data_IF_154552960066
#
_entry.id   IF_154552960066
#
_cell.length_a   1.000
_cell.length_b   1.000
_cell.length_c   1.000
_cell.angle_alpha   90.00
_cell.angle_beta   90.00
_cell.angle_gamma   90.00
#
_symmetry.space_group_name_H-M   'P 1'
#
loop_
_entity.id
_entity.type
_entity.pdbx_description
1 polymer ?
#
# COMPACT_ATOMS: atom_id res chain seq x y z
N UNK A 1 65.05 -74.72 86.40
CA UNK A 1 65.32 -73.90 85.39
C UNK A 1 64.12 -73.83 84.70
N UNK A 2 63.78 -72.59 84.16
CA UNK A 2 62.54 -71.77 83.82
C UNK A 2 62.48 -72.32 82.38
N UNK A 3 60.77 -72.80 82.21
CA UNK A 3 60.03 -72.95 80.98
C UNK A 3 59.47 -71.31 80.67
N UNK A 4 60.30 -70.77 79.64
CA UNK A 4 60.02 -69.11 79.03
C UNK A 4 59.06 -69.58 78.58
N UNK A 5 57.49 -68.77 78.63
CA UNK A 5 56.37 -68.51 78.12
C UNK A 5 56.66 -67.42 76.64
N UNK A 6 56.10 -67.63 75.86
CA UNK A 6 56.09 -67.12 74.72
C UNK A 6 55.36 -67.75 73.03
N UNK A 7 53.93 -68.17 73.21
CA UNK A 7 53.41 -67.99 72.42
C UNK A 7 52.44 -66.42 71.62
N UNK A 8 53.37 -66.03 70.75
CA UNK A 8 53.08 -64.76 69.88
C UNK A 8 51.96 -64.98 69.07
N UNK A 9 50.71 -64.13 69.78
CA UNK A 9 49.43 -64.51 69.12
C UNK A 9 50.20 -63.62 67.59
N UNK A 10 49.74 -64.03 66.43
CA UNK A 10 50.18 -63.30 65.19
C UNK A 10 48.62 -62.34 65.18
N UNK A 11 49.28 -60.92 64.44
CA UNK A 11 48.48 -60.03 64.96
C UNK A 11 47.56 -59.98 63.57
N UNK A 12 47.83 -60.93 62.37
CA UNK A 12 47.06 -60.89 61.37
C UNK A 12 45.41 -61.79 60.99
N UNK A 13 45.78 -62.58 62.36
CA UNK A 13 44.30 -63.53 62.48
C UNK A 13 43.14 -62.83 63.47
N UNK A 14 43.51 -61.16 64.05
CA UNK A 14 42.46 -60.68 64.37
C UNK A 14 42.05 -59.61 63.78
N UNK A 15 42.13 -59.52 62.30
CA UNK A 15 41.34 -58.53 61.56
C UNK A 15 40.06 -59.27 60.59
N UNK A 16 38.65 -58.99 61.67
CA UNK A 16 37.33 -59.46 60.43
C UNK A 16 37.62 -58.86 59.03
N UNK A 17 37.82 -59.79 58.34
CA UNK A 17 37.43 -59.77 56.77
C UNK A 17 36.38 -58.84 56.52
N UNK A 18 35.84 -58.03 56.89
CA UNK A 18 34.83 -56.60 56.44
C UNK A 18 34.96 -56.39 55.27
N UNK A 19 35.88 -57.10 54.14
CA UNK A 19 35.89 -56.74 52.50
C UNK A 19 34.24 -57.17 51.95
N UNK A 20 34.22 -58.38 52.44
CA UNK A 20 32.81 -58.68 52.02
C UNK A 20 31.50 -57.81 51.93
N UNK A 21 31.57 -57.11 53.35
CA UNK A 21 30.27 -56.64 54.07
C UNK A 21 30.46 -55.25 53.13
N UNK A 22 31.62 -54.49 52.85
CA UNK A 22 32.02 -53.44 52.42
C UNK A 22 31.29 -53.57 51.01
N UNK A 23 32.43 -54.49 50.19
CA UNK A 23 32.30 -54.54 49.20
C UNK A 23 30.27 -54.92 48.50
N UNK A 24 29.62 -55.58 49.55
CA UNK A 24 28.74 -55.88 49.44
C UNK A 24 27.68 -54.87 49.73
N UNK A 25 27.79 -53.55 50.60
CA UNK A 25 26.99 -52.50 50.92
C UNK A 25 27.53 -51.35 49.83
N UNK A 26 28.53 -51.40 49.26
CA UNK A 26 29.49 -50.81 47.78
C UNK A 26 28.27 -50.94 46.57
N UNK A 27 28.27 -52.75 46.18
CA UNK A 27 27.18 -53.01 45.18
C UNK A 27 25.48 -52.43 45.47
N UNK A 28 25.21 -52.67 46.90
CA UNK A 28 23.99 -52.02 47.26
C UNK A 28 23.55 -50.67 47.49
N UNK A 29 24.61 -50.01 47.54
CA UNK A 29 24.43 -48.40 47.48
C UNK A 29 24.30 -47.61 46.03
N UNK A 30 25.25 -48.88 45.18
CA UNK A 30 25.48 -48.53 43.73
C UNK A 30 24.02 -48.68 43.16
N UNK A 31 23.40 -50.04 43.57
CA UNK A 31 22.07 -50.33 43.26
C UNK A 31 20.84 -48.65 43.37
N UNK A 32 21.29 -48.62 44.73
CA UNK A 32 20.22 -47.73 45.24
C UNK A 32 20.57 -46.24 44.95
N UNK A 33 21.77 -45.86 44.40
CA UNK A 33 21.70 -44.67 43.31
C UNK A 33 21.49 -44.86 42.22
N UNK A 34 21.58 -45.99 41.48
CA UNK A 34 21.04 -45.99 39.96
C UNK A 34 19.63 -46.17 39.82
N UNK A 35 18.90 -47.04 40.87
CA UNK A 35 17.61 -46.86 40.89
C UNK A 35 16.82 -45.23 41.43
N UNK A 36 17.48 -44.47 42.13
CA UNK A 36 17.13 -43.06 42.55
C UNK A 36 17.27 -42.48 41.30
N UNK A 37 18.53 -42.66 40.91
CA UNK A 37 18.32 -41.95 38.99
C UNK A 37 17.49 -42.28 38.27
N UNK A 38 17.17 -43.36 38.12
CA UNK A 38 16.46 -43.94 37.41
C UNK A 38 14.64 -43.19 37.32
N UNK A 39 14.68 -43.43 39.23
CA UNK A 39 12.59 -42.44 39.68
C UNK A 39 12.88 -41.23 39.69
N UNK A 40 14.16 -40.93 39.75
CA UNK A 40 14.36 -38.97 39.55
C UNK A 40 14.33 -38.94 37.99
N UNK A 41 14.74 -39.14 37.28
CA UNK A 41 14.12 -39.14 35.26
C UNK A 41 13.24 -39.30 35.36
N UNK A 42 12.68 -40.90 36.10
CA UNK A 42 11.22 -40.94 35.19
C UNK A 42 10.14 -39.92 36.01
N UNK A 43 10.30 -39.11 37.29
CA UNK A 43 9.55 -38.44 37.92
C UNK A 43 9.35 -36.79 37.44
N UNK A 44 10.77 -36.76 37.12
CA UNK A 44 10.88 -35.70 35.67
C UNK A 44 10.24 -35.58 34.50
N UNK A 45 10.46 -36.89 33.93
CA UNK A 45 9.73 -37.12 32.80
C UNK A 45 8.21 -36.73 32.71
N UNK A 46 7.77 -37.43 34.04
CA UNK A 46 6.30 -37.64 34.40
C UNK A 46 5.82 -36.38 34.62
N UNK A 47 6.44 -35.57 35.27
CA UNK A 47 5.63 -33.87 35.67
C UNK A 47 5.94 -33.23 34.55
N UNK A 48 7.15 -33.33 33.88
CA UNK A 48 7.38 -32.06 31.99
C UNK A 48 5.93 -33.10 31.54
N UNK A 49 5.70 -34.51 31.43
CA UNK A 49 4.86 -34.94 30.01
C UNK A 49 3.10 -34.31 30.99
N UNK A 50 2.80 -33.99 32.54
CA UNK A 50 1.66 -33.56 32.30
C UNK A 50 1.59 -31.88 32.50
N UNK A 51 2.43 -31.53 32.81
CA UNK A 51 2.87 -29.85 32.03
C UNK A 51 2.71 -30.10 30.75
N UNK A 52 3.20 -30.46 29.59
CA UNK A 52 2.78 -30.78 28.33
C UNK A 52 1.49 -30.87 28.36
N UNK A 53 0.91 -31.72 29.01
CA UNK A 53 -0.44 -32.22 28.73
C UNK A 53 -1.95 -31.18 29.01
N UNK A 54 -1.31 -30.87 30.22
CA UNK A 54 -1.69 -29.20 30.72
C UNK A 54 -2.07 -28.11 29.98
N UNK A 55 -0.90 -27.30 29.51
CA UNK A 55 -0.54 -26.78 28.48
C UNK A 55 -1.80 -26.76 27.26
N UNK A 56 -1.14 -28.43 26.53
CA UNK A 56 -2.04 -28.32 25.43
C UNK A 56 -3.56 -28.57 25.33
N UNK A 57 -4.13 -29.05 26.63
CA UNK A 57 -5.29 -28.51 26.51
C UNK A 57 -5.76 -27.12 26.88
N UNK A 58 -5.28 -26.63 27.87
CA UNK A 58 -5.56 -25.19 27.89
C UNK A 58 -5.66 -24.26 26.63
N UNK A 59 -4.70 -24.83 25.54
CA UNK A 59 -3.95 -24.27 24.19
C UNK A 59 -5.67 -24.96 23.04
N UNK A 60 -5.71 -25.78 23.27
CA UNK A 60 -7.06 -26.81 22.72
C UNK A 60 -8.14 -25.85 23.23
N UNK A 61 -8.68 -25.58 24.43
CA UNK A 61 -9.32 -24.65 25.26
C UNK A 61 -9.95 -23.62 24.39
N UNK A 62 -8.93 -22.92 24.83
CA UNK A 62 -8.25 -21.26 24.17
C UNK A 62 -8.78 -21.26 22.42
N UNK A 63 -8.47 -22.23 21.85
CA UNK A 63 -8.42 -22.25 20.10
C UNK A 63 -9.82 -22.80 19.78
N UNK A 64 -10.51 -23.85 20.89
CA UNK A 64 -11.86 -24.06 20.71
C UNK A 64 -12.85 -22.91 21.19
N UNK A 65 -12.28 -22.24 21.93
CA UNK A 65 -13.63 -21.17 22.59
C UNK A 65 -12.96 -19.60 21.28
N UNK A 66 -11.86 -19.26 20.83
CA UNK A 66 -11.89 -18.59 19.52
C UNK A 66 -12.06 -19.16 18.38
N UNK A 67 -12.02 -20.18 18.22
CA UNK A 67 -12.84 -20.51 16.60
C UNK A 67 -13.78 -21.95 17.01
N UNK A 68 -15.35 -21.52 17.34
CA UNK A 68 -16.23 -22.74 17.35
C UNK A 68 -16.30 -23.93 16.22
N UNK A 69 -15.53 -23.18 14.90
CA UNK A 69 -15.85 -24.20 13.93
C UNK A 69 -14.38 -25.30 14.27
N UNK A 70 -13.58 -25.71 14.68
CA UNK A 70 -12.51 -26.04 14.95
C UNK A 70 -12.98 -27.40 15.97
N UNK A 71 -14.40 -27.32 16.61
CA UNK A 71 -14.90 -28.57 17.58
C UNK A 71 -15.20 -29.54 16.30
N UNK A 72 -15.74 -28.93 15.24
CA UNK A 72 -16.33 -29.59 14.38
C UNK A 72 -15.73 -30.24 13.64
N UNK A 73 -14.18 -29.50 13.33
CA UNK A 73 -13.52 -29.90 12.16
C UNK A 73 -12.72 -30.77 13.20
N UNK A 74 -12.41 -31.02 14.06
CA UNK A 74 -12.02 -31.94 15.09
C UNK A 74 -12.43 -32.95 15.33
N UNK A 75 -13.98 -33.05 15.59
CA UNK A 75 -14.77 -34.15 15.35
C UNK A 75 -15.14 -34.89 14.00
N UNK A 76 -14.90 -34.20 12.60
CA UNK A 76 -15.26 -34.54 11.67
C UNK A 76 -13.67 -35.26 10.68
N UNK A 77 -12.26 -34.88 11.72
CA UNK A 77 -11.29 -35.30 11.37
C UNK A 77 -11.01 -36.75 10.62
N UNK A 78 -12.23 -37.22 11.03
CA UNK A 78 -11.26 -38.97 11.52
C UNK A 78 -10.09 -39.45 11.74
N UNK A 79 -9.90 -40.73 11.55
CA UNK A 79 -8.06 -41.19 12.21
C UNK A 79 -7.87 -41.44 13.21
N UNK A 80 -6.31 -41.21 13.23
CA UNK A 80 -5.84 -40.92 14.85
C UNK A 80 -6.41 -39.23 15.06
N UNK A 81 -6.78 -38.19 14.89
CA UNK A 81 -7.04 -36.96 15.77
C UNK A 81 -8.46 -36.66 16.22
N UNK A 82 -9.45 -37.68 15.34
CA UNK A 82 -11.10 -37.20 15.54
C UNK A 82 -10.75 -38.54 16.79
N UNK A 83 -9.69 -39.77 16.87
CA UNK A 83 -9.81 -40.36 18.21
C UNK A 83 -9.43 -40.04 18.75
N UNK A 84 -8.36 -39.10 18.98
CA UNK A 84 -7.78 -38.61 19.88
C UNK A 84 -8.77 -37.25 20.59
N UNK A 85 -9.16 -36.50 19.75
CA UNK A 85 -10.31 -35.88 20.59
C UNK A 85 -11.36 -36.78 20.86
N UNK A 86 -12.10 -37.80 20.49
CA UNK A 86 -12.95 -38.23 21.21
C UNK A 86 -12.41 -39.17 22.85
N UNK A 87 -11.50 -39.06 22.71
CA UNK A 87 -10.73 -39.44 24.09
C UNK A 87 -10.06 -38.93 25.00
N UNK A 88 -10.29 -37.13 24.65
CA UNK A 88 -10.11 -35.98 25.22
C UNK A 88 -11.66 -35.74 25.87
N UNK A 89 -12.77 -35.88 24.68
CA UNK A 89 -14.03 -35.42 25.60
C UNK A 89 -14.50 -36.33 26.26
N UNK A 90 -13.89 -37.08 26.37
CA UNK A 90 -14.37 -38.34 27.65
C UNK A 90 -13.43 -39.17 28.97
N UNK A 91 -12.68 -37.56 29.45
CA UNK A 91 -11.73 -37.64 30.08
C UNK A 91 -10.79 -38.68 29.90
N UNK A 92 -10.50 -39.66 29.15
CA UNK A 92 -9.49 -41.00 28.93
C UNK A 92 -8.25 -40.58 28.08
N UNK A 93 -7.93 -39.73 27.74
CA UNK A 93 -7.07 -38.86 27.48
C UNK A 93 -4.77 -39.49 27.96
N UNK A 94 -4.73 -39.37 26.93
CA UNK A 94 -2.50 -39.11 27.19
C UNK A 94 -2.14 -38.21 26.14
N UNK A 95 -0.71 -38.02 27.10
CA UNK A 95 -0.24 -36.91 26.07
C UNK A 95 -0.32 -36.67 24.57
N UNK A 96 -0.08 -38.29 24.00
CA UNK A 96 -0.19 -38.24 22.57
C UNK A 96 -1.12 -37.43 21.75
N UNK A 97 -2.51 -37.76 22.86
CA UNK A 97 -3.84 -37.54 22.16
C UNK A 97 -3.66 -36.09 21.96
N UNK A 98 -3.46 -35.56 23.39
CA UNK A 98 -3.47 -33.73 23.20
C UNK A 98 -2.09 -33.27 22.31
N UNK A 99 -1.27 -33.57 22.43
CA UNK A 99 -0.62 -33.15 21.03
C UNK A 99 -0.90 -33.61 19.72
N UNK A 100 -1.58 -34.45 19.51
CA UNK A 100 -2.29 -34.94 18.08
C UNK A 100 -3.62 -33.72 17.43
N UNK A 101 -4.26 -33.56 18.89
CA UNK A 101 -5.48 -32.65 18.90
C UNK A 101 -5.01 -30.86 18.14
N UNK A 102 -4.20 -30.53 19.31
CA UNK A 102 -3.40 -29.30 19.41
C UNK A 102 -2.60 -29.11 17.95
N UNK A 103 -1.75 -30.13 17.47
CA UNK A 103 -1.19 -30.31 16.26
C UNK A 103 -2.35 -29.95 14.98
N UNK A 104 -3.23 -30.44 15.24
CA UNK A 104 -4.16 -30.72 13.92
C UNK A 104 -4.98 -29.12 13.77
N UNK A 105 -4.94 -28.70 15.52
CA UNK A 105 -5.78 -26.87 15.64
C UNK A 105 -5.02 -26.09 15.39
N UNK A 106 -3.71 -26.04 15.38
CA UNK A 106 -2.85 -24.75 15.09
C UNK A 106 -2.67 -24.80 12.95
N UNK A 107 -3.16 -26.46 13.29
CA UNK A 107 -2.81 -26.13 11.50
C UNK A 107 -4.18 -25.38 10.51
N UNK A 108 -4.80 -26.05 11.11
CA UNK A 108 -6.38 -25.75 11.00
C UNK A 108 -6.33 -24.47 10.85
N UNK A 109 -5.88 -23.65 11.98
CA UNK A 109 -6.27 -22.35 12.27
C UNK A 109 -5.52 -21.61 11.30
N UNK A 110 -3.82 -22.23 10.80
CA UNK A 110 -2.88 -21.48 9.58
C UNK A 110 -3.66 -21.65 8.23
N UNK A 111 -4.36 -22.08 8.05
CA UNK A 111 -5.14 -22.85 6.89
C UNK A 111 -6.33 -21.91 6.65
N UNK A 112 -7.01 -21.64 7.74
CA UNK A 112 -8.34 -21.05 8.01
C UNK A 112 -7.70 -19.39 7.62
N UNK A 113 -6.52 -18.79 8.23
CA UNK A 113 -5.82 -17.34 7.75
C UNK A 113 -4.99 -17.32 6.48
N UNK A 114 -4.55 -18.52 6.29
CA UNK A 114 -4.21 -18.59 5.00
C UNK A 114 -5.60 -17.87 3.38
N UNK A 115 -6.23 -18.69 3.76
CA UNK A 115 -7.79 -18.51 2.87
C UNK A 115 -8.51 -17.16 3.20
N UNK A 116 -8.19 -16.58 4.29
CA UNK A 116 -8.49 -15.64 4.55
C UNK A 116 -7.53 -14.60 3.59
N UNK A 117 -6.11 -14.53 3.81
CA UNK A 117 -5.53 -13.87 3.27
C UNK A 117 -5.76 -13.51 1.44
N UNK A 118 -5.62 -14.81 1.15
CA UNK A 118 -5.81 -15.28 -0.12
C UNK A 118 -7.37 -14.84 -0.79
N UNK A 119 -8.38 -14.73 0.03
CA UNK A 119 -9.84 -14.19 -0.40
C UNK A 119 -9.51 -12.58 -0.70
N UNK A 120 -9.05 -11.47 0.22
CA UNK A 120 -8.69 -10.45 0.46
C UNK A 120 -7.51 -10.08 -0.76
N UNK A 121 -6.72 -10.94 -0.57
CA UNK A 121 -5.60 -10.38 -1.63
C UNK A 121 -6.67 -10.63 -3.23
N UNK A 122 -7.45 -11.95 -3.92
CA UNK A 122 -7.85 -11.97 -4.64
C UNK A 122 -9.15 -10.58 -4.98
N UNK A 123 -9.60 -10.30 -3.65
CA UNK A 123 -10.84 -9.57 -3.94
C UNK A 123 -10.08 -7.77 -3.91
N UNK A 124 -8.51 -7.42 -3.53
CA UNK A 124 -7.05 -6.85 -4.37
C UNK A 124 -7.37 -6.66 -5.74
N UNK A 125 -6.99 -7.96 -5.93
CA UNK A 125 -6.63 -8.09 -7.66
C UNK A 125 -7.77 -7.47 -8.48
N UNK A 126 -9.01 -7.86 -7.87
CA UNK A 126 -10.12 -7.63 -8.57
C UNK A 126 -10.60 -6.34 -8.53
N UNK A 127 -10.42 -5.71 -7.45
CA UNK A 127 -10.69 -4.22 -7.54
C UNK A 127 -9.91 -3.30 -8.41
N UNK A 128 -8.43 -3.34 -8.22
CA UNK A 128 -7.30 -3.02 -8.96
C UNK A 128 -7.62 -3.25 -10.37
N UNK A 129 -8.03 -4.47 -10.74
CA UNK A 129 -8.38 -4.77 -12.47
C UNK A 129 -9.51 -3.49 -12.66
N UNK A 130 -10.41 -3.54 -11.89
CA UNK A 130 -12.02 -2.64 -12.25
C UNK A 130 -11.46 -1.45 -12.77
N UNK A 131 -10.55 -0.89 -11.70
CA UNK A 131 -9.75 0.33 -11.55
C UNK A 131 -8.75 0.51 -12.62
N UNK A 132 -8.36 -0.03 -13.20
CA UNK A 132 -7.78 0.16 -14.15
C UNK A 132 -8.55 -0.13 -15.31
N UNK A 133 -9.35 -1.19 -15.72
CA UNK A 133 -10.68 -1.09 -16.90
C UNK A 133 -11.68 0.21 -17.10
N UNK A 134 -12.10 0.99 -15.25
CA UNK A 134 -12.58 2.16 -15.88
C UNK A 134 -11.78 2.99 -16.59
N UNK A 135 -10.49 3.44 -15.64
CA UNK A 135 -9.16 4.23 -16.04
C UNK A 135 -8.95 4.01 -17.61
N UNK A 136 -9.23 2.97 -18.22
CA UNK A 136 -8.45 2.85 -19.90
C UNK A 136 -10.05 3.52 -20.24
N UNK A 137 -11.34 2.95 -20.36
CA UNK A 137 -12.45 3.18 -20.40
C UNK A 137 -12.58 4.70 -20.26
N UNK A 138 -12.82 4.91 -19.49
CA UNK A 138 -12.64 6.61 -19.32
C UNK A 138 -11.44 7.72 -20.05
N UNK A 139 -10.05 6.92 -20.26
CA UNK A 139 -9.55 7.57 -21.41
C UNK A 139 -9.79 7.68 -22.72
N UNK A 140 -10.47 6.22 -22.71
CA UNK A 140 -10.84 6.12 -24.15
C UNK A 140 -12.05 7.14 -24.35
N UNK A 141 -13.20 7.07 -23.66
CA UNK A 141 -14.14 8.20 -23.71
C UNK A 141 -13.74 9.39 -23.78
N UNK A 142 -12.79 9.67 -23.01
CA UNK A 142 -12.21 11.28 -23.05
C UNK A 142 -11.44 11.81 -24.63
N UNK A 143 -10.62 10.85 -25.24
CA UNK A 143 -10.58 11.20 -26.35
C UNK A 143 -11.97 11.04 -27.47
N UNK A 144 -12.78 10.43 -27.18
CA UNK A 144 -13.95 10.72 -28.08
C UNK A 144 -14.61 11.57 -27.83
N UNK A 145 -14.73 11.71 -26.52
CA UNK A 145 -15.25 12.93 -26.35
C UNK A 145 -14.49 14.40 -26.75
N UNK A 146 -13.47 14.51 -27.32
CA UNK A 146 -12.38 15.42 -27.81
C UNK A 146 -12.78 15.44 -28.90
N UNK A 147 -12.94 14.63 -29.78
CA UNK A 147 -12.83 13.90 -31.00
C UNK A 147 -14.62 15.00 -31.69
N UNK A 148 -15.52 14.55 -30.54
CA UNK A 148 -16.88 14.89 -30.68
C UNK A 148 -16.72 16.80 -30.76
N UNK A 149 -16.41 17.17 -30.04
CA UNK A 149 -16.34 18.24 -29.28
C UNK A 149 -15.85 18.82 -30.23
N UNK A 150 -15.15 18.89 -31.21
CA UNK A 150 -13.90 19.54 -32.13
C UNK A 150 -14.96 19.88 -33.64
N UNK A 151 -15.47 21.29 -33.37
CA UNK A 151 -16.00 21.97 -34.97
C UNK A 151 -15.30 21.27 -36.08
N UNK A 152 -15.90 21.34 -36.87
CA UNK A 152 -15.23 21.12 -38.03
C UNK A 152 -14.42 22.13 -38.73
N UNK A 153 -14.83 23.23 -39.08
CA UNK A 153 -14.55 24.39 -39.56
C UNK A 153 -12.98 24.87 -39.29
N UNK A 154 -13.50 24.98 -37.25
CA UNK A 154 -12.06 26.02 -36.77
C UNK A 154 -11.29 24.68 -36.25
N UNK A 155 -11.61 23.42 -35.83
CA UNK A 155 -10.67 22.47 -35.31
C UNK A 155 -10.99 23.03 -33.79
N UNK A 156 -11.73 23.94 -33.21
CA UNK A 156 -11.53 24.41 -32.00
C UNK A 156 -12.65 23.44 -31.17
N UNK A 157 -12.34 23.30 -29.84
CA UNK A 157 -12.76 22.45 -29.19
C UNK A 157 -13.90 22.94 -28.53
N UNK A 158 -14.91 22.37 -28.30
CA UNK A 158 -16.54 23.40 -27.76
C UNK A 158 -16.20 23.03 -26.35
N UNK A 159 -15.85 23.45 -25.30
CA UNK A 159 -15.83 22.92 -23.79
C UNK A 159 -17.20 22.70 -23.13
N UNK A 160 -18.23 23.47 -24.11
CA UNK A 160 -19.55 23.82 -22.83
C UNK A 160 -20.11 21.71 -23.27
N UNK A 161 -19.58 21.66 -24.61
CA UNK A 161 -19.71 20.68 -25.47
C UNK A 161 -19.34 18.91 -24.81
N UNK A 162 -18.09 19.18 -24.34
CA UNK A 162 -16.92 18.12 -24.09
C UNK A 162 -17.56 17.71 -22.77
N UNK A 163 -17.67 18.13 -21.96
CA UNK A 163 -17.98 17.49 -20.35
C UNK A 163 -19.31 16.16 -20.47
N UNK A 164 -20.49 16.55 -21.54
CA UNK A 164 -21.81 15.95 -21.82
C UNK A 164 -21.06 14.74 -22.70
N UNK A 165 -20.13 14.63 -23.59
CA UNK A 165 -20.02 13.89 -24.43
C UNK A 165 -18.80 12.59 -23.32
N UNK A 166 -18.00 13.55 -23.14
CA UNK A 166 -17.27 12.61 -21.33
C UNK A 166 -18.03 11.64 -21.06
N UNK A 167 -19.51 11.99 -20.62
CA UNK A 167 -20.15 11.54 -19.68
C UNK A 167 -20.82 10.18 -20.45
N UNK A 168 -21.72 10.93 -21.82
CA UNK A 168 -22.44 9.92 -22.96
C UNK A 168 -21.20 8.80 -23.25
N UNK A 169 -19.89 8.51 -23.36
CA UNK A 169 -19.28 7.69 -23.74
C UNK A 169 -18.59 6.56 -22.54
N UNK A 170 -18.83 7.36 -21.73
CA UNK A 170 -18.63 6.16 -20.45
C UNK A 170 -17.55 6.84 -19.42
N UNK A 171 -17.29 7.81 -19.48
CA UNK A 171 -16.12 8.90 -18.73
C UNK A 171 -17.06 8.80 -17.26
N UNK A 172 -16.23 8.06 -16.24
CA UNK A 172 -16.15 8.84 -15.35
C UNK A 172 -14.91 8.78 -13.70
N UNK A 173 -13.69 9.09 -14.75
CA UNK A 173 -12.72 9.30 -14.03
C UNK A 173 -12.41 11.15 -13.24
N UNK A 174 -12.31 11.20 -12.26
CA UNK A 174 -12.83 12.30 -11.52
C UNK A 174 -11.21 13.11 -11.73
N UNK A 175 -10.39 12.97 -12.86
CA UNK A 175 -9.12 13.55 -13.27
C UNK A 175 -9.51 14.06 -14.62
N UNK A 176 -10.01 13.15 -15.07
CA UNK A 176 -10.29 13.98 -16.80
C UNK A 176 -11.37 15.07 -16.47
N UNK A 177 -12.53 15.24 -15.12
CA UNK A 177 -13.34 16.01 -15.05
C UNK A 177 -12.84 17.60 -14.66
N UNK A 178 -11.63 17.11 -13.67
CA UNK A 178 -10.94 18.63 -13.38
C UNK A 178 -9.98 18.77 -14.86
N UNK A 179 -9.93 18.14 -15.85
CA UNK A 179 -9.22 18.75 -17.03
C UNK A 179 -10.26 19.23 -17.56
N UNK A 180 -11.29 19.02 -18.27
CA UNK A 180 -12.38 19.58 -18.59
C UNK A 180 -13.23 20.43 -18.34
N UNK A 181 -13.20 20.76 -16.67
CA UNK A 181 -13.33 21.80 -15.85
C UNK A 181 -12.35 23.12 -16.21
N UNK A 182 -10.91 22.74 -16.04
CA UNK A 182 -9.81 23.34 -16.28
C UNK A 182 -10.23 24.08 -17.91
N UNK A 183 -10.44 23.83 -18.68
CA UNK A 183 -10.92 23.74 -20.46
C UNK A 183 -12.07 25.21 -20.16
N UNK A 184 -12.49 24.70 -19.34
CA UNK A 184 -14.07 25.14 -19.50
C UNK A 184 -13.68 26.72 -19.03
N UNK A 185 -12.87 27.14 -18.10
CA UNK A 185 -12.46 28.06 -17.29
C UNK A 185 -11.75 29.16 -17.87
N UNK A 186 -11.11 28.22 -19.17
CA UNK A 186 -10.55 29.40 -20.74
C UNK A 186 -11.08 30.14 -21.35
N UNK A 187 -12.45 29.06 -21.73
CA UNK A 187 -13.40 30.03 -22.15
C UNK A 187 -14.64 31.21 -22.04
N UNK A 188 -14.69 30.48 -20.43
CA UNK A 188 -15.59 31.63 -19.43
C UNK A 188 -14.91 32.72 -19.45
N UNK A 189 -15.40 33.88 -19.42
CA UNK A 189 -15.24 35.22 -18.96
C UNK A 189 -14.46 35.47 -17.52
N UNK A 190 -12.83 35.84 -17.85
CA UNK A 190 -12.28 36.13 -16.86
C UNK A 190 -12.32 36.96 -15.89
N UNK A 191 -13.07 36.41 -14.94
CA UNK A 191 -13.46 38.05 -13.63
C UNK A 191 -12.13 37.94 -12.88
N UNK A 192 -11.70 38.96 -13.06
CA UNK A 192 -10.35 39.45 -11.70
C UNK A 192 -11.13 40.72 -11.05
N UNK A 193 -10.36 40.13 -9.31
CA UNK A 193 -10.36 41.83 -8.68
C UNK A 193 -9.20 42.06 -8.46
N UNK A 194 -9.06 43.64 -8.72
CA UNK A 194 -7.78 43.98 -8.74
C UNK A 194 -8.22 45.22 -7.29
N UNK A 195 -7.38 45.67 -7.00
CA UNK A 195 -7.30 47.08 -5.82
C UNK A 195 -6.41 47.67 -6.51
N UNK A 196 -7.12 49.10 -6.93
CA UNK A 196 -6.68 50.20 -7.36
C UNK A 196 -7.14 51.01 -6.86
N UNK A 197 -5.87 51.92 -6.30
CA UNK A 197 -6.44 53.45 -5.24
C UNK A 197 -7.35 53.08 -4.39
N UNK A 198 -7.19 51.87 -3.64
CA UNK A 198 -8.00 51.79 -2.21
C UNK A 198 -9.01 51.67 -3.03
N UNK A 199 -9.38 50.74 -3.86
CA UNK A 199 -10.62 50.17 -4.56
C UNK A 199 -10.62 48.93 -5.00
N UNK A 200 -11.51 48.19 -4.50
CA UNK A 200 -11.54 47.16 -5.05
C UNK A 200 -12.59 46.95 -6.46
N UNK A 201 -12.03 47.01 -7.79
CA UNK A 201 -12.32 46.90 -8.87
C UNK A 201 -12.86 45.20 -9.43
N UNK A 202 -13.80 45.44 -9.94
CA UNK A 202 -13.98 43.83 -10.75
C UNK A 202 -13.96 44.04 -12.16
N UNK A 203 -13.25 43.90 -12.97
CA UNK A 203 -13.11 43.45 -14.54
C UNK A 203 -13.42 42.12 -14.98
N UNK A 204 -14.06 42.31 -15.66
CA UNK A 204 -14.24 40.87 -16.83
C UNK A 204 -13.86 40.97 -18.08
N UNK A 205 -13.07 40.62 -18.57
CA UNK A 205 -11.80 40.28 -19.69
C UNK A 205 -11.04 41.29 -19.84
N UNK A 206 -11.00 41.95 -18.91
CA UNK A 206 -10.28 43.23 -18.70
C UNK A 206 -10.76 44.67 -18.70
N UNK A 207 -12.35 44.55 -19.00
CA UNK A 207 -13.19 45.28 -19.13
C UNK A 207 -13.94 45.83 -17.10
N UNK A 208 -13.49 47.22 -16.94
CA UNK A 208 -14.02 47.48 -15.82
C UNK A 208 -15.95 47.37 -15.91
N UNK A 209 -16.17 46.23 -14.37
CA UNK A 209 -17.50 46.26 -14.26
C UNK A 209 -18.16 46.71 -13.04
N UNK A 210 -17.63 46.75 -11.93
CA UNK A 210 -18.12 48.15 -10.78
C UNK A 210 -16.40 47.73 -10.12
N UNK A 211 -16.93 49.18 -9.10
CA UNK A 211 -15.36 49.29 -7.99
C UNK A 211 -16.49 49.65 -7.32
N UNK A 212 -15.72 49.49 -5.69
CA UNK A 212 -16.34 50.28 -4.62
C UNK A 212 -15.20 50.24 -3.66
N UNK A 213 -15.32 51.08 -2.57
CA UNK A 213 -14.23 51.30 -1.59
C UNK A 213 -14.90 51.27 -0.19
N UNK A 214 -14.71 50.62 0.86
CA UNK A 214 -15.56 50.24 2.03
C UNK A 214 -17.41 50.40 1.94
N UNK A 215 -17.79 49.76 0.94
CA UNK A 215 -19.10 49.87 0.33
C UNK A 215 -19.71 50.90 -0.25
N UNK A 216 -18.45 52.14 -0.46
CA UNK A 216 -19.29 53.12 -1.34
C UNK A 216 -18.84 53.43 -2.99
N UNK A 217 -20.01 53.56 -3.42
CA UNK A 217 -19.51 53.58 -5.23
C UNK A 217 -18.62 55.20 -5.29
N UNK A 218 -17.65 54.77 -6.33
CA UNK A 218 -16.59 55.48 -6.58
C UNK A 218 -17.77 57.20 -7.28
N UNK A 219 -17.00 58.04 -6.91
CA UNK A 219 -17.65 59.73 -7.73
C UNK A 219 -16.96 59.35 -8.66
N UNK A 220 -17.61 59.96 -9.87
CA UNK A 220 -17.42 60.13 -11.68
C UNK A 220 -15.95 60.45 -11.59
N UNK A 221 -15.24 61.59 -10.52
CA UNK A 221 -13.85 61.74 -11.10
C UNK A 221 -12.78 60.29 -10.86
N UNK A 222 -13.18 59.80 -9.51
CA UNK A 222 -12.54 58.11 -8.98
C UNK A 222 -12.72 57.59 -9.98
N UNK A 223 -13.70 57.48 -10.95
CA UNK A 223 -14.35 56.34 -12.28
C UNK A 223 -13.01 56.84 -13.52
N UNK A 224 -13.25 58.08 -13.43
CA UNK A 224 -12.39 58.04 -14.88
C UNK A 224 -10.73 58.23 -14.00
N UNK A 225 -10.35 58.35 -13.05
CA UNK A 225 -8.82 57.73 -12.68
C UNK A 225 -8.65 56.29 -12.57
N UNK A 226 -9.90 55.19 -12.36
CA UNK A 226 -9.94 54.03 -12.41
C UNK A 226 -9.91 53.29 -14.00
N UNK A 227 -10.72 54.33 -14.48
CA UNK A 227 -10.69 53.60 -15.98
C UNK A 227 -9.55 53.81 -16.95
N UNK A 228 -8.33 54.89 -16.63
CA UNK A 228 -7.03 55.50 -16.82
C UNK A 228 -6.30 54.34 -16.14
N UNK A 229 -6.39 53.82 -14.92
CA UNK A 229 -5.45 53.36 -14.72
C UNK A 229 -5.07 51.51 -15.55
N UNK A 230 -6.76 51.56 -15.22
CA UNK A 230 -7.43 49.98 -15.77
C UNK A 230 -6.39 49.84 -17.91
N UNK A 231 -6.58 51.14 -17.98
CA UNK A 231 -6.59 51.21 -19.79
C UNK A 231 -4.62 50.91 -19.85
N UNK A 232 -4.25 51.56 -18.76
CA UNK A 232 -2.60 51.47 -18.51
C UNK A 232 -2.23 50.14 -17.95
N UNK A 233 -3.00 49.33 -17.41
CA UNK A 233 -2.68 47.85 -17.00
C UNK A 233 -3.17 47.09 -18.27
N UNK A 234 -4.01 47.21 -19.07
CA UNK A 234 -3.81 46.27 -20.22
C UNK A 234 -3.19 46.78 -20.98
N UNK A 235 -2.60 48.04 -20.97
CA UNK A 235 -1.19 48.26 -22.11
C UNK A 235 -0.40 47.25 -21.53
N UNK A 236 -0.03 47.28 -20.01
CA UNK A 236 1.40 46.98 -19.23
C UNK A 236 1.31 45.02 -19.77
N UNK A 237 0.18 44.82 -19.80
CA UNK A 237 -0.62 43.33 -20.01
C UNK A 237 0.06 42.89 -21.76
N UNK A 238 -0.40 43.91 -22.43
CA UNK A 238 -0.25 43.70 -23.65
C UNK A 238 1.11 43.70 -24.25
N UNK A 239 2.05 44.40 -23.40
CA UNK A 239 3.79 44.72 -24.44
C UNK A 239 4.21 44.05 -23.36
N UNK A 240 3.63 42.92 -22.04
CA UNK A 240 4.17 42.05 -21.82
C UNK A 240 4.19 40.40 -22.16
N UNK A 241 2.74 40.47 -23.34
CA UNK A 241 2.53 39.32 -23.89
C UNK A 241 3.64 39.24 -25.21
N UNK A 242 4.08 40.88 -25.69
CA UNK A 242 4.64 40.89 -26.92
C UNK A 242 6.39 40.40 -26.62
N UNK A 243 6.43 40.01 -25.25
CA UNK A 243 8.05 39.54 -24.95
C UNK A 243 8.57 40.55 -24.16
N UNK A 244 8.36 42.06 -23.92
CA UNK A 244 8.99 43.14 -23.41
C UNK A 244 8.62 43.46 -22.11
N UNK A 245 9.35 42.48 -21.08
CA UNK A 245 8.93 42.21 -19.58
C UNK A 245 9.72 43.66 -18.95
N UNK A 246 10.46 44.62 -19.57
CA UNK A 246 11.00 45.46 -18.96
C UNK A 246 10.00 46.79 -19.08
N UNK A 247 9.59 47.01 -20.09
CA UNK A 247 8.56 48.39 -21.16
C UNK A 247 6.77 47.77 -19.77
N UNK A 248 6.67 46.58 -20.06
CA UNK A 248 5.61 45.94 -18.97
C UNK A 248 5.71 46.45 -17.67
N UNK A 249 6.87 45.96 -17.05
CA UNK A 249 7.63 46.44 -15.08
C UNK A 249 7.30 47.70 -15.33
N UNK A 250 7.72 48.78 -16.13
CA UNK A 250 7.76 50.38 -15.90
C UNK A 250 6.27 50.86 -16.14
N UNK A 251 5.22 50.57 -16.95
CA UNK A 251 4.29 51.02 -16.59
C UNK A 251 3.63 50.00 -15.48
N UNK A 252 3.81 49.03 -14.49
CA UNK A 252 3.59 48.64 -13.59
C UNK A 252 3.97 49.46 -12.08
N UNK A 253 5.32 49.81 -12.61
CA UNK A 253 5.96 51.09 -11.67
C UNK A 253 5.56 52.35 -11.33
N UNK A 254 5.00 52.72 -12.35
CA UNK A 254 4.11 54.11 -12.85
C UNK A 254 2.66 53.68 -12.34
N UNK A 255 2.25 52.37 -12.21
CA UNK A 255 0.56 52.40 -11.57
C UNK A 255 0.49 52.82 -9.96
N UNK A 256 1.96 52.05 -9.85
CA UNK A 256 1.81 51.72 -8.24
C UNK A 256 0.98 50.49 -7.58
N UNK A 257 0.65 49.69 -8.60
CA UNK A 257 -0.16 48.77 -8.41
C UNK A 257 0.10 47.46 -7.99
N UNK A 258 0.01 46.12 -7.39
CA UNK A 258 0.89 45.24 -7.17
C UNK A 258 2.16 45.32 -6.44
N UNK A 259 2.12 45.75 -5.00
CA UNK A 259 3.54 45.69 -4.23
C UNK A 259 3.54 44.47 -3.70
N UNK A 260 4.64 44.22 -3.15
CA UNK A 260 5.07 42.87 -2.28
C UNK A 260 4.60 43.72 -0.63
N UNK A 261 5.52 42.59 0.02
CA UNK A 261 5.01 42.89 1.26
C UNK A 261 6.07 44.42 1.92
N UNK A 262 7.17 44.11 0.69
CA UNK A 262 8.16 45.42 1.47
C UNK A 262 7.81 46.66 0.97
N UNK A 263 6.52 47.08 -0.38
CA UNK A 263 6.17 48.37 -0.80
C UNK A 263 6.80 48.36 -2.25
N UNK A 264 7.69 47.48 -2.88
CA UNK A 264 8.33 47.17 -3.87
C UNK A 264 7.37 46.94 -4.95
N UNK A 265 7.05 47.11 -6.12
CA UNK A 265 6.56 47.02 -7.39
C UNK A 265 6.91 45.49 -7.80
N UNK A 266 5.68 44.56 -8.30
CA UNK A 266 6.05 43.41 -8.44
C UNK A 266 6.25 43.39 -9.91
N UNK A 267 7.00 42.15 -10.42
CA UNK A 267 7.73 41.82 -11.62
C UNK A 267 6.30 41.40 -12.78
N UNK A 268 5.96 42.05 -13.88
CA UNK A 268 5.30 41.54 -14.74
C UNK A 268 5.20 39.79 -14.93
N UNK A 269 6.21 39.17 -14.70
CA UNK A 269 5.56 37.72 -14.56
C UNK A 269 5.94 37.36 -13.17
N UNK A 270 5.48 37.64 -12.23
CA UNK A 270 4.82 37.19 -10.70
C UNK A 270 2.96 38.02 -10.96
N UNK A 271 2.97 39.30 -11.71
CA UNK A 271 1.64 39.95 -11.98
C UNK A 271 0.68 38.87 -12.86
N UNK A 272 1.44 39.11 -13.83
CA UNK A 272 0.34 38.89 -15.14
C UNK A 272 0.70 36.81 -15.29
N UNK A 273 1.73 36.00 -14.77
CA UNK A 273 2.08 34.79 -14.96
C UNK A 273 2.53 34.51 -16.16
N UNK A 274 3.18 33.67 -16.57
CA UNK A 274 3.82 33.29 -17.69
C UNK A 274 3.43 33.45 -18.91
N UNK A 275 4.44 34.71 -19.73
CA UNK A 275 3.54 34.45 -21.35
C UNK A 275 2.87 33.67 -21.66
N UNK A 276 1.73 34.26 -22.21
CA UNK A 276 0.70 33.40 -23.43
C UNK A 276 1.81 33.15 -24.60
N UNK A 277 2.86 32.12 -25.05
CA UNK A 277 3.65 31.90 -25.98
C UNK A 277 2.36 31.86 -26.83
N UNK A 278 2.24 32.67 -27.80
CA UNK A 278 1.82 33.38 -29.27
C UNK A 278 2.84 33.07 -30.48
N UNK A 279 2.70 31.40 -31.02
CA UNK A 279 3.75 31.09 -31.72
C UNK A 279 4.31 29.90 -31.74
N UNK A 280 3.86 28.42 -32.00
CA UNK A 280 3.80 28.24 -33.64
C UNK A 280 4.82 29.18 -34.71
N UNK A 281 5.77 29.08 -34.81
CA UNK A 281 6.70 29.23 -35.60
C UNK A 281 8.12 29.40 -35.06
N UNK A 282 8.72 27.84 -35.87
CA UNK A 282 10.10 27.74 -36.24
C UNK A 282 11.00 28.92 -36.19
N UNK A 283 12.19 28.22 -36.00
CA UNK A 283 13.36 28.15 -36.43
C UNK A 283 14.46 27.40 -35.71
N UNK A 284 15.84 26.86 -36.92
CA UNK A 284 16.75 25.80 -36.76
C UNK A 284 17.82 26.50 -36.12
N UNK A 285 18.49 25.68 -35.47
CA UNK A 285 19.97 26.26 -35.60
C UNK A 285 20.39 25.63 -34.35
N UNK A 286 21.25 24.21 -34.08
CA UNK A 286 22.56 24.04 -34.29
C UNK A 286 23.39 24.89 -33.24
N UNK A 287 23.55 23.63 -32.51
CA UNK A 287 25.48 23.17 -32.08
C UNK A 287 25.31 22.47 -30.64
N UNK A 288 25.83 21.15 -31.09
CA UNK A 288 27.15 20.53 -30.82
C UNK A 288 27.63 20.69 -29.37
N UNK A 289 27.86 20.29 -28.35
CA UNK A 289 28.31 18.47 -28.53
C UNK A 289 28.86 17.95 -27.21
N UNK A 290 29.12 16.65 -26.95
CA UNK A 290 30.02 16.09 -25.37
C UNK A 290 28.58 15.21 -24.68
N UNK A 291 28.82 14.23 -24.46
CA UNK A 291 29.68 13.29 -24.42
C UNK A 291 29.11 12.01 -23.81
N UNK A 292 29.10 10.82 -24.85
CA UNK A 292 29.34 9.53 -23.86
C UNK A 292 27.89 8.78 -23.17
N UNK A 293 27.44 7.72 -23.60
CA UNK A 293 27.58 6.41 -23.51
C UNK A 293 26.86 5.44 -24.47
N UNK A 294 27.82 5.01 -25.05
CA UNK A 294 27.27 3.61 -25.86
C UNK A 294 26.62 2.49 -24.62
N UNK A 295 25.75 1.62 -25.84
CA UNK A 295 25.71 0.23 -25.28
C UNK A 295 24.71 -0.30 -24.25
N UNK A 296 23.05 -0.44 -24.22
CA UNK A 296 22.19 -1.66 -24.01
C UNK A 296 20.89 -1.40 -24.89
N UNK A 297 21.40 -1.65 -26.22
CA UNK A 297 20.14 -2.30 -27.39
C UNK A 297 20.18 -3.49 -27.03
N UNK A 298 19.37 -3.78 -25.62
CA UNK A 298 18.97 -5.75 -25.71
C UNK A 298 17.06 -5.96 -25.68
N UNK A 299 16.59 -6.02 -27.22
CA UNK A 299 16.26 -7.04 -27.64
C UNK A 299 15.17 -7.60 -27.07
N UNK A 300 14.36 -7.41 -26.98
CA UNK A 300 12.61 -8.49 -27.09
C UNK A 300 12.02 -8.25 -28.04
N UNK A 301 11.87 -8.91 -28.70
CA UNK A 301 11.16 -9.20 -30.32
C UNK A 301 10.22 -10.41 -29.34
N UNK A 302 9.26 -9.95 -29.01
CA UNK A 302 8.29 -10.97 -28.61
C UNK A 302 7.87 -11.94 -29.88
N UNK A 303 7.79 -13.29 -29.98
CA UNK A 303 7.39 -13.94 -30.92
C UNK A 303 6.00 -14.22 -30.56
N UNK A 304 5.29 -13.82 -31.90
CA UNK A 304 3.93 -13.74 -31.92
C UNK A 304 3.12 -15.05 -32.94
N UNK A 305 3.93 -16.21 -32.16
CA UNK A 305 3.64 -18.00 -32.80
C UNK A 305 3.53 -18.46 -31.85
N UNK A 306 2.60 -18.67 -30.68
CA UNK A 306 1.62 -19.47 -30.01
C UNK A 306 0.32 -19.11 -29.75
N UNK A 307 -0.73 -18.45 -30.42
CA UNK A 307 -1.91 -18.89 -30.61
C UNK A 307 -2.34 -20.16 -30.45
N UNK A 308 -3.04 -21.05 -29.24
CA UNK A 308 -3.30 -22.44 -29.33
C UNK A 308 -4.16 -22.09 -30.45
N UNK A 309 -4.30 -23.15 -31.18
CA UNK A 309 -4.99 -23.48 -31.90
C UNK A 309 -6.93 -23.59 -31.60
N UNK A 310 -8.03 -23.75 -32.23
CA UNK A 310 -9.22 -23.94 -31.84
C UNK A 310 -9.53 -25.28 -31.38
N UNK A 311 -8.57 -26.50 -32.24
CA UNK A 311 -8.52 -28.11 -32.20
C UNK A 311 -8.01 -28.09 -30.15
N UNK A 312 -6.90 -27.12 -30.04
CA UNK A 312 -6.59 -27.45 -28.67
C UNK A 312 -7.54 -26.61 -27.45
N UNK A 313 -7.99 -25.87 -28.07
CA UNK A 313 -9.19 -24.93 -26.89
C UNK A 313 -10.24 -25.97 -27.14
N UNK A 314 -10.28 -26.89 -27.78
CA UNK A 314 -11.67 -27.86 -27.82
C UNK A 314 -11.28 -29.11 -26.82
N UNK A 315 -10.07 -29.61 -27.08
CA UNK A 315 -9.37 -31.06 -26.32
C UNK A 315 -9.71 -30.27 -25.02
N UNK A 316 -9.10 -29.28 -24.37
CA UNK A 316 -8.90 -28.82 -22.96
C UNK A 316 -10.49 -28.65 -22.41
N UNK A 317 -11.46 -28.02 -23.00
CA UNK A 317 -12.83 -28.27 -22.77
C UNK A 317 -13.41 -29.61 -22.54
N UNK A 318 -13.21 -30.14 -23.51
CA UNK A 318 -13.41 -32.10 -22.84
C UNK A 318 -13.23 -32.93 -22.08
N UNK A 319 -11.84 -32.38 -21.13
CA UNK A 319 -11.08 -32.54 -19.98
C UNK A 319 -11.65 -32.52 -18.66
N UNK A 320 -12.10 -31.50 -18.86
CA UNK A 320 -12.97 -30.53 -17.52
C UNK A 320 -14.32 -31.23 -17.33
N UNK A 321 -14.78 -31.43 -18.56
CA UNK A 321 -16.68 -31.85 -18.36
C UNK A 321 -17.00 -33.83 -18.41
N UNK A 322 -16.09 -34.62 -17.61
CA UNK A 322 -16.39 -35.98 -17.58
C UNK A 322 -16.28 -36.31 -16.16
N UNK A 323 -17.85 -36.38 -15.40
CA UNK A 323 -17.88 -36.70 -14.21
C UNK A 323 -17.19 -38.01 -13.59
N UNK A 324 -16.17 -37.74 -12.95
CA UNK A 324 -15.46 -38.70 -11.82
C UNK A 324 -16.84 -39.75 -11.33
N UNK A 325 -16.23 -41.34 -12.03
CA UNK A 325 -16.82 -42.79 -11.64
C UNK A 325 -16.87 -42.98 -10.03
#
# INVERSE_FOLDING_TARGET
>A
MAFQVGSRIRPELNNPDFSGFARAAEIQASAIANLGRQIGEGIEKYQQNKEVTLAGLASLEGQAAADPTLVSALKNAGGDVGKAYARIESGNYNQRDVLTTTGFASAYNQQQQNMRASQLENLKIQSAQSEQQQKEKSQSAFDMALMASREAETGKVDTGALAAAYFDQGGRDPNDLKIIESMQKIEGPNIEVLDIGGFKVVTQDGRYMTAARDGEAPSPAALQTLEGELDQLERARKVYNEGDEIAANDILAVLGLYKDILGNPKPASEVFGPPKNNGDGSDNGSGDNSSGLDDAVLNNQATTDNLPTPEEIEAFNQAFLKPNP
#
